data_IF_918026978409
#
_entry.id   IF_918026978409
#
_cell.length_a   1.000
_cell.length_b   1.000
_cell.length_c   1.000
_cell.angle_alpha   90.00
_cell.angle_beta   90.00
_cell.angle_gamma   90.00
#
_symmetry.space_group_name_H-M   'P 1'
#
loop_
_entity.id
_entity.type
_entity.pdbx_description
1 polymer ?
#
# COMPACT_ATOMS: atom_id res chain seq x y z
N UNK A 1 20.70 1.05 -8.67
CA UNK A 1 20.16 1.84 -7.73
C UNK A 1 19.93 3.19 -7.73
N UNK A 2 18.97 3.60 -8.41
CA UNK A 2 18.69 5.07 -8.59
C UNK A 2 17.86 5.66 -7.54
N UNK A 3 17.78 6.08 -6.43
CA UNK A 3 17.20 6.64 -5.49
C UNK A 3 16.26 7.26 -6.32
N UNK A 4 14.85 6.99 -6.72
CA UNK A 4 13.52 7.76 -6.69
C UNK A 4 12.82 9.16 -6.05
N UNK A 5 14.09 9.75 -5.52
CA UNK A 5 13.96 10.87 -5.01
C UNK A 5 13.39 12.32 -5.52
N UNK A 6 12.26 12.36 -6.36
CA UNK A 6 12.17 13.36 -7.34
C UNK A 6 10.50 13.54 -7.48
N UNK A 7 9.70 12.60 -7.51
CA UNK A 7 8.33 13.11 -8.15
C UNK A 7 7.07 13.20 -6.96
N UNK A 8 7.74 13.52 -5.98
CA UNK A 8 6.98 13.51 -4.54
C UNK A 8 5.55 14.57 -4.74
N UNK A 9 6.04 15.39 -5.33
CA UNK A 9 4.62 16.37 -5.15
C UNK A 9 3.64 16.64 -6.20
N UNK A 10 4.17 16.46 -7.14
CA UNK A 10 2.70 16.53 -8.45
C UNK A 10 1.65 15.82 -8.71
N UNK A 11 1.71 14.61 -7.94
CA UNK A 11 0.90 13.00 -7.66
C UNK A 11 -0.34 13.79 -6.74
N UNK A 12 0.00 14.12 -5.91
CA UNK A 12 -1.06 14.42 -4.52
C UNK A 12 -1.80 15.34 -5.01
N UNK A 13 -1.78 16.77 -6.02
CA UNK A 13 -1.77 17.83 -5.71
C UNK A 13 -2.96 17.41 -6.83
N UNK A 14 -2.52 16.53 -8.09
CA UNK A 14 -3.22 16.59 -9.32
C UNK A 14 -4.35 15.12 -8.52
N UNK A 15 -3.92 14.30 -7.85
CA UNK A 15 -5.21 13.98 -7.29
C UNK A 15 -6.37 14.10 -6.28
N UNK A 16 -6.00 15.24 -5.72
CA UNK A 16 -6.51 15.89 -4.84
C UNK A 16 -7.76 16.72 -5.75
N UNK A 17 -7.01 17.74 -6.78
CA UNK A 17 -7.83 18.62 -7.86
C UNK A 17 -8.82 17.61 -8.11
N UNK A 18 -8.59 16.51 -8.91
CA UNK A 18 -9.54 15.73 -9.44
C UNK A 18 -10.36 14.82 -8.93
N UNK A 19 -10.20 14.48 -7.99
CA UNK A 19 -11.48 14.03 -6.64
C UNK A 19 -12.16 15.34 -6.02
N UNK A 20 -11.88 16.69 -6.46
CA UNK A 20 -12.79 17.42 -5.76
C UNK A 20 -13.28 18.13 -7.13
N UNK A 21 -13.24 17.60 -8.27
CA UNK A 21 -14.60 17.93 -8.85
C UNK A 21 -14.03 18.88 -10.14
N UNK A 22 -12.83 19.36 -10.34
CA UNK A 22 -12.48 20.70 -10.98
C UNK A 22 -13.28 21.92 -10.95
N UNK A 23 -13.49 21.79 -9.09
CA UNK A 23 -14.62 22.64 -8.74
C UNK A 23 -14.17 24.24 -8.14
N UNK A 24 -14.39 24.90 -8.55
CA UNK A 24 -13.52 26.78 -8.67
C UNK A 24 -12.83 26.48 -7.21
N UNK A 25 -13.65 26.04 -6.01
CA UNK A 25 -13.24 26.47 -5.04
C UNK A 25 -11.88 25.98 -4.71
N UNK A 26 -11.41 24.96 -5.42
CA UNK A 26 -9.93 24.25 -5.40
C UNK A 26 -8.91 25.24 -5.88
N UNK A 27 -9.29 26.29 -6.57
CA UNK A 27 -8.62 27.79 -7.46
C UNK A 27 -8.96 28.96 -6.95
N UNK A 28 -10.28 28.73 -6.04
CA UNK A 28 -9.94 30.01 -5.55
C UNK A 28 -9.94 30.31 -4.30
N UNK A 29 -8.84 31.46 -3.90
CA UNK A 29 -7.99 31.71 -2.74
C UNK A 29 -9.35 32.20 -1.55
N UNK A 30 -10.49 32.89 -2.08
CA UNK A 30 -10.80 33.88 -1.41
C UNK A 30 -12.37 33.44 -0.99
N UNK A 31 -12.82 32.17 -1.62
CA UNK A 31 -14.14 31.79 -1.34
C UNK A 31 -14.41 31.41 -0.26
N UNK A 32 -15.34 31.87 0.36
CA UNK A 32 -16.07 31.95 1.81
C UNK A 32 -16.34 30.67 2.45
N UNK A 33 -16.78 30.01 1.40
CA UNK A 33 -17.32 28.32 2.21
C UNK A 33 -15.84 27.73 2.16
N UNK A 34 -14.59 27.92 1.44
CA UNK A 34 -13.45 27.41 1.41
C UNK A 34 -12.93 27.67 3.12
N UNK A 35 -12.76 29.17 3.48
CA UNK A 35 -12.30 29.68 4.91
C UNK A 35 -13.17 28.89 6.17
N UNK A 36 -14.32 28.50 5.58
CA UNK A 36 -15.42 27.61 6.78
C UNK A 36 -15.07 26.01 6.56
N UNK A 37 -14.38 25.76 5.67
CA UNK A 37 -14.27 24.08 5.44
C UNK A 37 -12.74 23.97 6.42
N UNK A 38 -11.35 25.05 5.87
CA UNK A 38 -10.13 24.90 5.92
C UNK A 38 -9.98 24.88 7.43
N UNK A 39 -11.07 25.86 8.10
CA UNK A 39 -10.61 26.31 9.90
C UNK A 39 -10.97 25.41 10.32
N UNK A 40 -9.80 25.18 11.78
CA UNK A 40 -10.61 24.22 12.82
C UNK A 40 -11.36 24.23 13.33
N UNK A 41 -11.98 22.93 13.50
CA UNK A 41 -13.58 22.61 14.39
C UNK A 41 -13.35 23.52 15.56
N UNK A 42 -14.32 24.06 16.18
CA UNK A 42 -14.19 24.52 17.52
C UNK A 42 -15.57 24.18 18.23
N UNK A 43 -15.43 24.18 19.61
CA UNK A 43 -16.34 23.27 20.52
C UNK A 43 -15.88 21.64 20.88
N UNK A 44 -16.98 21.51 21.52
CA UNK A 44 -16.97 20.12 22.09
C UNK A 44 -17.17 19.41 20.67
N UNK A 45 -16.61 17.95 20.40
CA UNK A 45 -17.09 16.83 19.53
C UNK A 45 -18.27 16.98 19.05
N UNK A 46 -19.28 17.12 19.67
CA UNK A 46 -20.68 17.06 19.85
C UNK A 46 -21.37 18.38 18.64
N UNK A 47 -20.47 19.71 19.26
CA UNK A 47 -20.80 20.94 18.05
C UNK A 47 -19.69 20.95 16.96
N UNK A 48 -19.43 19.77 16.41
CA UNK A 48 -18.71 20.12 15.11
C UNK A 48 -19.82 19.60 14.15
N UNK A 49 -19.59 20.41 12.64
CA UNK A 49 -20.54 20.13 11.36
C UNK A 49 -20.28 18.83 11.18
N UNK A 50 -21.43 17.66 11.11
CA UNK A 50 -21.18 16.40 10.91
C UNK A 50 -21.14 16.07 9.35
N UNK A 51 -21.91 17.55 8.56
CA UNK A 51 -21.39 17.07 6.98
C UNK A 51 -19.97 17.87 6.57
N UNK A 52 -19.38 18.67 7.57
CA UNK A 52 -17.51 18.78 7.15
C UNK A 52 -17.20 17.97 7.29
N UNK A 53 -17.31 16.74 8.76
CA UNK A 53 -16.42 15.84 9.21
C UNK A 53 -16.70 14.98 7.99
N UNK A 54 -17.73 14.40 7.84
CA UNK A 54 -17.63 13.18 6.31
C UNK A 54 -17.23 13.57 5.27
N UNK A 55 -17.58 14.89 4.67
CA UNK A 55 -16.97 15.21 3.80
C UNK A 55 -15.49 15.24 3.62
N UNK A 56 -14.87 15.27 4.98
CA UNK A 56 -12.53 15.04 4.89
C UNK A 56 -12.61 13.98 4.86
N UNK A 57 -13.38 13.28 5.60
CA UNK A 57 -13.42 11.75 5.65
C UNK A 57 -13.31 11.21 4.71
N UNK A 58 -14.92 11.16 3.58
CA UNK A 58 -14.79 10.67 2.43
C UNK A 58 -13.92 11.15 1.48
N UNK A 59 -12.99 12.57 1.56
CA UNK A 59 -12.16 12.96 0.50
C UNK A 59 -10.56 12.71 0.70
N UNK A 60 -10.78 12.46 2.29
CA UNK A 60 -9.21 11.72 2.70
C UNK A 60 -8.89 10.10 1.77
N UNK A 61 -10.64 9.27 2.12
CA UNK A 61 -10.52 7.97 1.80
C UNK A 61 -10.35 8.04 0.37
N UNK A 62 -11.05 8.56 -0.32
CA UNK A 62 -10.88 8.87 -2.33
C UNK A 62 -9.53 9.64 -2.61
N UNK A 63 -8.71 10.06 -1.79
CA UNK A 63 -7.75 10.86 -2.68
C UNK A 63 -6.77 9.22 -2.22
N UNK A 64 -6.51 8.96 -1.04
CA UNK A 64 -5.56 7.68 -0.78
C UNK A 64 -5.65 6.67 -1.73
N UNK A 65 -7.53 6.35 -2.23
CA UNK A 65 -7.86 5.15 -2.92
C UNK A 65 -7.22 5.75 -4.79
N UNK A 66 -7.68 7.00 -4.61
CA UNK A 66 -6.88 7.54 -6.72
C UNK A 66 -5.53 6.74 -6.18
N UNK A 67 -4.50 7.07 -4.98
CA UNK A 67 -3.29 7.23 -5.17
C UNK A 67 -2.50 5.72 -4.96
N UNK A 68 -3.75 4.66 -4.78
CA UNK A 68 -3.45 3.51 -4.60
C UNK A 68 -2.53 2.86 -3.42
N UNK A 69 -2.93 3.86 -2.53
CA UNK A 69 -1.72 3.63 -0.84
C UNK A 69 -2.88 3.32 0.01
N UNK A 70 -2.90 2.45 0.57
CA UNK A 70 -3.23 1.43 1.79
C UNK A 70 -2.77 2.26 3.15
N UNK A 71 -1.89 3.46 2.83
CA UNK A 71 -0.93 3.70 4.56
C UNK A 71 -0.01 4.85 3.99
N UNK A 72 -0.13 5.79 4.86
CA UNK A 72 0.73 6.72 4.80
C UNK A 72 1.45 7.85 6.17
N UNK A 73 2.59 8.23 6.04
CA UNK A 73 2.68 9.15 7.12
C UNK A 73 1.62 9.91 7.81
N UNK A 74 1.65 10.69 8.91
CA UNK A 74 0.53 11.49 9.39
C UNK A 74 0.75 12.74 8.69
N UNK A 75 2.38 13.50 8.82
CA UNK A 75 2.78 13.93 8.31
C UNK A 75 2.19 14.70 7.26
N UNK A 76 2.42 13.77 5.49
CA UNK A 76 1.84 14.12 4.63
C UNK A 76 0.62 14.18 4.16
N UNK A 77 -0.41 13.34 5.66
CA UNK A 77 -1.81 13.66 5.10
C UNK A 77 -1.98 14.82 5.69
N UNK A 78 -1.73 15.28 6.55
CA UNK A 78 -1.63 16.94 7.54
C UNK A 78 -0.94 18.14 6.62
N UNK A 79 0.07 18.07 6.55
CA UNK A 79 0.70 19.01 5.68
C UNK A 79 1.00 19.11 4.27
N UNK A 80 1.10 17.90 3.48
CA UNK A 80 1.63 17.75 2.31
C UNK A 80 0.43 17.90 1.22
N UNK A 81 -0.35 16.21 1.37
CA UNK A 81 -1.74 16.11 0.65
C UNK A 81 -2.49 17.42 0.20
N UNK A 82 -2.68 17.73 1.16
CA UNK A 82 -3.82 19.35 0.60
C UNK A 82 -3.14 20.49 1.49
N UNK A 83 -1.74 20.51 1.02
CA UNK A 83 -1.45 22.16 1.00
C UNK A 83 -1.40 22.44 -0.77
N UNK A 84 -2.14 23.77 -0.34
CA UNK A 84 -2.57 24.76 -1.28
C UNK A 84 -1.33 25.65 -1.88
N UNK A 85 -1.22 26.03 -3.32
CA UNK A 85 -0.13 26.86 -3.33
C UNK A 85 -0.08 28.48 -2.74
N UNK A 86 0.87 28.34 -1.90
CA UNK A 86 1.18 29.19 -1.01
C UNK A 86 1.12 28.71 0.72
N UNK A 87 1.23 27.53 0.85
CA UNK A 87 1.39 27.04 2.18
C UNK A 87 -0.08 26.53 2.72
N UNK A 88 -0.91 27.32 2.36
CA UNK A 88 -2.03 26.88 3.66
C UNK A 88 -2.05 25.25 3.49
N UNK A 89 -2.65 25.24 4.61
CA UNK A 89 -3.18 23.29 5.12
C UNK A 89 -4.37 23.35 6.04
N UNK A 90 -5.38 22.59 5.67
CA UNK A 90 -6.36 22.70 6.60
C UNK A 90 -6.13 22.39 8.15
N UNK A 91 -6.62 23.12 8.96
CA UNK A 91 -6.61 22.80 10.02
C UNK A 91 -7.34 22.03 10.96
N UNK A 92 -8.06 21.46 10.46
CA UNK A 92 -9.13 20.61 10.82
C UNK A 92 -8.74 19.33 10.75
N UNK A 93 -7.50 19.00 9.88
CA UNK A 93 -6.59 17.39 9.52
C UNK A 93 -7.01 16.65 10.81
N UNK A 94 -5.82 17.17 12.00
CA UNK A 94 -5.80 16.33 12.86
C UNK A 94 -6.48 15.78 13.49
N UNK A 95 -7.83 16.71 13.40
CA UNK A 95 -9.12 16.52 14.48
C UNK A 95 -9.59 15.34 13.44
N UNK A 96 -10.03 15.32 12.18
CA UNK A 96 -10.74 14.76 11.42
C UNK A 96 -9.71 12.95 11.61
N UNK A 97 -8.57 13.12 11.19
CA UNK A 97 -7.77 12.07 11.53
C UNK A 97 -7.93 11.46 13.42
N UNK A 98 -8.15 11.87 13.81
CA UNK A 98 -8.12 11.63 15.31
C UNK A 98 -9.83 10.90 15.13
N UNK A 99 -10.75 11.15 14.94
CA UNK A 99 -11.96 11.07 14.72
C UNK A 99 -11.94 9.53 13.94
N UNK A 100 -11.54 9.69 12.54
CA UNK A 100 -11.72 8.45 11.86
C UNK A 100 -10.55 7.20 12.72
N UNK A 101 -9.27 7.51 13.67
CA UNK A 101 -9.00 6.75 14.17
C UNK A 101 -10.39 6.29 15.66
N UNK A 102 -10.82 7.14 16.23
CA UNK A 102 -11.68 6.64 16.98
C UNK A 102 -12.76 5.67 16.31
N UNK A 103 -13.49 5.78 15.24
CA UNK A 103 -14.08 5.04 14.60
C UNK A 103 -13.47 3.59 14.09
N UNK A 104 -12.42 3.47 14.43
CA UNK A 104 -11.37 2.49 13.62
C UNK A 104 -11.13 2.10 12.26
N UNK A 105 -11.49 3.49 11.43
CA UNK A 105 -11.26 3.24 9.67
C UNK A 105 -9.96 3.73 9.95
N UNK A 106 -9.00 4.12 10.73
CA UNK A 106 -7.73 4.76 10.37
C UNK A 106 -6.87 3.61 12.02
N UNK A 107 -5.70 2.81 11.48
CA UNK A 107 -5.05 2.03 12.28
C UNK A 107 -3.32 2.90 12.68
N UNK A 108 -2.42 2.23 13.67
CA UNK A 108 -1.23 3.05 13.75
C UNK A 108 -0.81 1.79 13.39
N UNK A 109 0.63 1.95 12.41
CA UNK A 109 1.09 0.75 12.18
C UNK A 109 2.22 0.45 13.57
N UNK A 110 2.38 1.32 13.88
CA UNK A 110 2.85 1.24 15.34
C UNK A 110 2.21 0.35 16.32
N UNK A 111 0.55 0.18 16.18
CA UNK A 111 0.06 -0.73 17.09
C UNK A 111 -0.46 -1.99 16.45
N UNK A 112 -0.09 -2.23 14.92
CA UNK A 112 -0.24 -3.45 14.28
C UNK A 112 0.54 -4.59 14.57
N UNK A 113 0.31 -5.80 14.74
CA UNK A 113 1.18 -6.99 15.27
C UNK A 113 2.45 -7.37 14.18
N UNK A 114 3.37 -7.18 14.37
CA UNK A 114 4.51 -7.55 13.54
C UNK A 114 4.62 -8.55 13.34
N UNK A 115 4.30 -9.49 12.05
CA UNK A 115 4.49 -11.14 11.69
C UNK A 115 5.79 -12.01 11.71
N UNK A 116 6.73 -10.88 11.69
CA UNK A 116 7.73 -11.30 11.82
C UNK A 116 8.51 -11.77 12.91
N UNK A 117 8.01 -10.27 13.97
CA UNK A 117 8.18 -11.17 15.42
C UNK A 117 7.76 -12.39 16.09
N UNK A 118 9.19 -12.33 17.42
CA UNK A 118 8.73 -13.65 17.72
C UNK A 118 7.63 -13.78 18.37
N UNK A 119 7.38 -14.64 18.87
CA UNK A 119 5.58 -15.09 19.29
C UNK A 119 5.38 -15.06 20.35
N UNK A 120 6.01 -15.18 21.67
CA UNK A 120 6.11 -13.52 22.87
C UNK A 120 5.92 -12.39 22.74
N UNK A 121 6.83 -11.16 21.75
CA UNK A 121 6.09 -10.38 21.66
C UNK A 121 4.77 -10.12 20.50
N UNK A 122 4.65 -10.95 19.81
CA UNK A 122 3.39 -10.93 19.82
C UNK A 122 1.72 -11.39 20.60
N UNK A 123 2.33 -12.17 21.49
CA UNK A 123 1.44 -12.24 22.81
C UNK A 123 1.09 -11.38 23.81
N UNK A 124 2.66 -10.86 23.78
CA UNK A 124 2.56 -9.19 24.72
C UNK A 124 1.68 -8.25 24.14
N UNK A 125 2.27 -8.04 22.36
CA UNK A 125 1.10 -6.59 22.01
C UNK A 125 -0.09 -7.11 21.90
N UNK A 126 -0.50 -8.27 21.59
CA UNK A 126 -1.98 -8.69 21.96
C UNK A 126 -2.59 -8.04 23.24
N UNK A 127 -1.80 -8.48 24.28
CA UNK A 127 -2.57 -7.57 25.63
C UNK A 127 -2.61 -6.76 25.46
N UNK A 128 -1.86 -6.21 25.48
CA UNK A 128 -1.65 -4.65 25.18
C UNK A 128 -2.61 -3.63 24.74
N UNK A 129 -2.60 -4.37 23.33
CA UNK A 129 -3.46 -3.89 22.80
C UNK A 129 -5.42 -3.97 23.31
N UNK A 130 -5.51 -4.72 24.12
CA UNK A 130 -6.67 -4.84 24.58
C UNK A 130 -6.44 -3.40 25.88
N UNK A 131 -5.53 -3.25 26.64
CA UNK A 131 -6.00 -1.94 27.05
C UNK A 131 -6.25 -1.00 25.56
N UNK A 132 -7.10 -0.29 26.21
CA UNK A 132 -7.47 0.88 24.74
C UNK A 132 -6.32 2.02 24.96
N UNK A 133 -5.18 1.89 23.79
CA UNK A 133 -4.48 2.78 23.65
C UNK A 133 -5.20 4.39 22.87
N UNK A 134 -5.28 5.09 23.50
CA UNK A 134 -5.25 5.91 23.56
C UNK A 134 -4.45 6.99 23.24
N UNK A 135 -3.46 6.63 22.59
CA UNK A 135 -2.30 7.67 22.03
C UNK A 135 -3.01 8.19 21.22
N UNK A 136 -2.25 9.80 21.17
CA UNK A 136 -3.05 10.72 20.19
C UNK A 136 -1.71 10.31 18.80
N UNK A 137 -2.28 10.56 17.78
CA UNK A 137 -1.64 10.59 16.27
C UNK A 137 -0.61 11.63 16.31
N UNK A 138 0.80 11.19 15.92
CA UNK A 138 1.72 12.06 16.09
C UNK A 138 2.48 11.96 14.55
N UNK A 139 3.11 12.74 14.26
CA UNK A 139 3.85 13.49 12.93
C UNK A 139 4.42 12.31 12.20
N UNK A 140 4.94 11.30 12.88
CA UNK A 140 6.20 10.40 12.54
C UNK A 140 4.99 8.86 12.67
N UNK A 141 3.76 8.75 12.74
CA UNK A 141 3.24 8.16 12.85
C UNK A 141 2.81 7.97 11.36
N UNK A 142 2.62 6.57 11.10
CA UNK A 142 1.94 5.65 9.90
C UNK A 142 0.51 5.10 9.98
N UNK A 143 -0.54 6.17 9.03
CA UNK A 143 -1.66 5.74 9.43
C UNK A 143 -2.25 4.44 8.07
N UNK A 144 -2.46 3.69 8.65
CA UNK A 144 -3.31 2.38 7.98
C UNK A 144 -4.82 2.55 7.96
N UNK A 145 -5.34 2.97 6.85
CA UNK A 145 -6.66 2.78 6.47
C UNK A 145 -7.49 2.03 6.03
N UNK A 146 -8.03 1.60 6.82
CA UNK A 146 -8.61 -0.07 7.23
C UNK A 146 -9.47 -0.25 5.75
N UNK A 147 -10.33 0.31 5.40
CA UNK A 147 -11.14 0.55 4.05
C UNK A 147 -10.51 -0.30 2.61
N UNK A 148 -9.36 0.56 2.34
CA UNK A 148 -8.48 0.24 1.74
C UNK A 148 -7.25 -0.82 1.81
N UNK A 149 -7.27 -1.59 2.95
CA UNK A 149 -6.47 -2.27 2.93
C UNK A 149 -7.67 -3.70 2.44
N UNK A 150 -8.61 -3.00 2.90
CA UNK A 150 -9.95 -4.65 2.83
C UNK A 150 -10.22 -4.42 1.28
N UNK A 151 -10.06 -3.81 0.58
CA UNK A 151 -10.51 -3.40 -0.82
C UNK A 151 -9.37 -3.66 -1.60
N UNK A 152 -8.25 -3.58 -1.20
CA UNK A 152 -7.29 -4.40 -1.96
C UNK A 152 -6.51 -5.87 -1.59
N UNK A 153 -7.24 -6.35 -0.05
CA UNK A 153 -7.16 -7.42 -0.26
C UNK A 153 -8.27 -8.35 -1.05
N UNK A 154 -9.34 -7.89 -1.25
CA UNK A 154 -9.99 -8.51 -2.36
C UNK A 154 -9.86 -8.28 -3.46
N UNK A 155 -9.20 -7.16 -4.26
CA UNK A 155 -9.12 -7.20 -5.36
C UNK A 155 -7.46 -8.42 -5.86
N UNK A 156 -6.58 -8.54 -5.01
CA UNK A 156 -5.37 -9.67 -4.48
C UNK A 156 -6.33 -10.69 -4.79
N UNK A 157 -7.10 -11.11 -3.66
CA UNK A 157 -7.73 -12.68 -3.87
C UNK A 157 -8.59 -12.94 -5.06
N UNK A 158 -9.55 -11.71 -5.88
CA UNK A 158 -9.80 -12.35 -7.25
C UNK A 158 -8.65 -12.13 -8.04
N UNK A 159 -7.51 -11.40 -8.13
CA UNK A 159 -6.63 -11.65 -9.44
C UNK A 159 -5.67 -12.95 -9.21
N UNK A 160 -6.01 -13.35 -8.18
CA UNK A 160 -5.14 -14.97 -7.31
C UNK A 160 -6.33 -16.22 -7.61
N UNK A 161 -8.09 -15.82 -7.71
CA UNK A 161 -8.43 -17.08 -7.65
C UNK A 161 -8.89 -17.09 -9.32
N UNK A 162 -8.65 -16.26 -9.98
CA UNK A 162 -8.30 -16.19 -11.64
C UNK A 162 -6.90 -17.05 -11.94
N UNK A 163 -6.00 -17.57 -11.09
CA UNK A 163 -5.11 -18.55 -11.61
C UNK A 163 -4.93 -19.56 -10.49
N UNK A 164 -5.81 -19.72 -9.75
CA UNK A 164 -5.57 -21.35 -8.55
C UNK A 164 -7.02 -21.67 -8.64
N UNK A 165 -7.05 -23.08 -8.92
CA UNK A 165 -8.34 -24.06 -8.37
C UNK A 165 -8.46 -24.17 -7.09
N UNK A 166 -7.28 -23.76 -6.13
CA UNK A 166 -7.92 -24.16 -4.68
C UNK A 166 -8.38 -22.94 -3.67
N UNK A 167 -9.01 -23.43 -2.88
CA UNK A 167 -9.24 -22.83 -1.91
C UNK A 167 -8.62 -21.92 -0.95
N UNK A 168 -7.30 -21.99 -0.98
CA UNK A 168 -6.18 -21.10 -0.52
C UNK A 168 -5.24 -21.14 -1.88
N UNK A 169 -4.59 -19.65 -1.57
CA UNK A 169 -3.17 -19.26 -2.56
C UNK A 169 -2.10 -19.55 -1.44
N UNK A 170 -1.05 -19.96 -1.92
CA UNK A 170 0.52 -18.84 -1.51
C UNK A 170 1.09 -18.54 -2.09
N UNK A 171 1.83 -17.65 -1.71
CA UNK A 171 2.61 -16.60 -2.71
C UNK A 171 4.00 -16.25 -2.18
N UNK A 172 4.72 -15.88 -2.62
CA UNK A 172 6.17 -15.12 -2.46
C UNK A 172 5.69 -13.69 -1.20
N UNK A 173 6.62 -13.70 -0.50
CA UNK A 173 6.60 -11.95 0.18
C UNK A 173 6.96 -10.90 -2.02
N UNK A 174 8.07 -11.37 -2.33
CA UNK A 174 8.25 -10.53 -3.24
C UNK A 174 6.80 -10.12 -4.28
N UNK A 175 6.16 -10.93 -4.35
CA UNK A 175 4.83 -11.13 -5.26
C UNK A 175 3.78 -10.52 -4.49
N UNK A 176 3.78 -10.39 -3.11
CA UNK A 176 3.30 -9.84 -2.39
C UNK A 176 3.22 -8.42 -2.30
N UNK A 177 4.80 -7.83 -2.21
CA UNK A 177 4.97 -6.69 -2.33
C UNK A 177 4.28 -6.08 -3.29
N UNK A 178 4.67 -6.57 -4.81
CA UNK A 178 4.38 -6.17 -5.91
C UNK A 178 2.96 -5.59 -5.84
N UNK A 179 1.47 -6.04 -4.99
CA UNK A 179 0.24 -5.75 -5.43
C UNK A 179 0.24 -4.07 -4.52
N UNK A 180 0.84 -3.81 -4.04
CA UNK A 180 1.09 -2.66 -3.78
C UNK A 180 2.07 -1.09 -3.93
N UNK A 181 1.58 -0.14 -3.73
CA UNK A 181 2.76 1.10 -4.14
C UNK A 181 4.11 0.75 -3.88
N UNK A 182 4.49 0.30 -2.38
CA UNK A 182 6.05 0.79 -1.54
C UNK A 182 6.11 -0.57 -0.79
N UNK A 183 6.81 -0.91 -0.14
CA UNK A 183 7.28 -2.01 0.85
C UNK A 183 6.66 -1.25 1.87
N UNK A 184 6.98 -0.13 2.76
CA UNK A 184 6.48 0.24 3.48
C UNK A 184 5.06 -0.27 3.68
N UNK A 185 4.11 0.21 2.45
CA UNK A 185 2.55 -0.27 2.50
C UNK A 185 2.33 -1.48 2.26
N UNK A 186 2.75 -1.91 1.52
CA UNK A 186 2.69 -3.53 1.53
C UNK A 186 2.80 -4.38 2.95
N UNK A 187 3.85 -4.00 3.74
CA UNK A 187 4.04 -4.33 5.57
C UNK A 187 3.04 -3.68 6.28
N UNK A 188 2.66 -2.51 6.04
CA UNK A 188 1.51 -2.34 6.67
C UNK A 188 0.27 -3.18 6.89
N UNK A 189 -0.26 -3.18 5.19
CA UNK A 189 -1.06 -4.16 4.84
C UNK A 189 -0.67 -5.67 5.29
N UNK A 190 0.25 -6.22 5.37
CA UNK A 190 0.84 -7.02 6.01
C UNK A 190 0.43 -7.75 7.28
N UNK A 191 0.91 -6.90 8.01
CA UNK A 191 0.53 -6.43 9.46
C UNK A 191 -0.54 -6.52 9.84
N UNK A 192 -1.49 -5.44 9.45
CA UNK A 192 -3.16 -5.73 9.31
C UNK A 192 -3.83 -7.04 8.98
N UNK A 193 -3.78 -7.61 7.83
CA UNK A 193 -4.26 -8.54 7.22
C UNK A 193 -4.10 -9.95 8.57
N UNK A 194 -2.51 -10.13 8.47
CA UNK A 194 -2.53 -11.54 9.70
C UNK A 194 -2.83 -10.94 11.02
N UNK A 195 -2.84 -9.79 11.26
CA UNK A 195 -3.97 -9.50 13.17
C UNK A 195 -5.15 -9.90 13.13
N UNK A 196 -5.55 -9.66 11.64
CA UNK A 196 -7.35 -9.79 11.66
C UNK A 196 -7.63 -11.20 10.83
N UNK A 197 -6.39 -12.13 10.59
CA UNK A 197 -6.41 -13.66 10.02
C UNK A 197 -7.47 -13.49 8.79
N UNK A 198 -6.90 -12.42 7.98
CA UNK A 198 -7.42 -12.30 6.40
C UNK A 198 -5.96 -13.10 6.00
N UNK A 199 -4.68 -13.15 6.31
CA UNK A 199 -3.25 -14.15 5.62
C UNK A 199 -3.18 -14.70 6.70
N UNK A 200 -2.30 -15.10 6.25
CA UNK A 200 -0.61 -15.63 7.14
C UNK A 200 0.48 -15.70 6.67
N UNK A 201 1.20 -15.42 7.47
CA UNK A 201 2.36 -15.24 6.91
C UNK A 201 3.40 -16.48 7.26
N UNK A 202 4.39 -16.75 6.50
CA UNK A 202 5.25 -17.83 6.53
C UNK A 202 6.41 -17.66 6.20
N UNK A 203 7.71 -18.10 7.28
CA UNK A 203 8.58 -18.63 6.82
C UNK A 203 9.59 -19.54 7.28
N UNK A 204 10.42 -19.72 6.11
CA UNK A 204 11.12 -21.34 5.92
C UNK A 204 12.80 -20.91 6.80
N UNK A 205 13.15 -21.41 7.11
CA UNK A 205 14.49 -21.45 7.45
C UNK A 205 15.16 -22.26 7.56
N UNK A 206 16.06 -22.34 6.18
CA UNK A 206 16.06 -23.81 5.24
C UNK A 206 17.76 -23.65 5.25
N UNK A 207 18.73 -24.39 4.95
CA UNK A 207 19.93 -24.35 4.79
C UNK A 207 20.64 -23.47 4.24
N UNK A 208 19.91 -22.93 3.01
CA UNK A 208 20.21 -21.26 2.51
C UNK A 208 20.46 -20.21 3.34
N UNK A 209 21.29 -19.29 3.27
CA UNK A 209 21.52 -18.30 4.08
C UNK A 209 20.48 -16.96 3.63
N UNK A 210 19.17 -17.01 2.84
CA UNK A 210 17.83 -16.72 2.54
C UNK A 210 16.82 -17.08 3.57
N UNK A 211 16.67 -16.32 4.27
CA UNK A 211 14.67 -16.69 5.04
C UNK A 211 13.67 -16.23 3.76
N UNK A 212 13.13 -17.88 3.40
CA UNK A 212 12.22 -17.77 2.37
C UNK A 212 10.87 -16.88 2.76
N UNK A 213 10.11 -16.43 2.85
CA UNK A 213 9.29 -15.55 3.34
C UNK A 213 8.30 -15.52 2.09
N UNK A 214 7.01 -15.54 2.37
CA UNK A 214 5.50 -15.99 1.83
C UNK A 214 4.01 -15.73 2.58
N UNK A 215 3.29 -15.62 1.86
CA UNK A 215 2.15 -15.07 2.50
C UNK A 215 1.10 -16.51 1.76
N UNK A 216 0.10 -16.69 2.96
CA UNK A 216 -1.00 -17.64 2.65
C UNK A 216 -2.32 -16.46 2.39
N UNK A 217 -3.61 -16.82 1.20
CA UNK A 217 -4.51 -15.73 1.38
C UNK A 217 -5.43 -17.32 1.16
N UNK A 218 -6.82 -16.90 1.92
CA UNK A 218 -8.09 -17.76 1.75
C UNK A 218 -8.58 -17.08 0.28
N UNK A 219 -8.89 -18.00 -0.44
CA UNK A 219 -9.72 -17.55 -1.91
C UNK A 219 -11.11 -17.53 -1.91
N UNK A 220 -11.26 -18.46 -0.63
CA UNK A 220 -13.11 -18.50 -0.49
C UNK A 220 -13.41 -18.13 0.65
N UNK A 221 -12.73 -17.89 1.72
CA UNK A 221 -13.17 -18.10 3.17
C UNK A 221 -12.79 -16.48 3.65
N UNK A 222 -13.38 -15.96 4.40
CA UNK A 222 -13.04 -14.34 5.45
C UNK A 222 -11.95 -14.79 5.77
N UNK A 223 -10.92 -16.20 6.49
CA UNK A 223 -10.83 -16.38 7.39
C UNK A 223 -9.05 -17.21 6.68
N UNK A 224 -8.30 -16.90 7.09
CA UNK A 224 -6.67 -17.89 6.41
C UNK A 224 -7.01 -19.12 7.25
N UNK A 225 -6.76 -19.78 6.96
CA UNK A 225 -6.64 -21.53 7.74
C UNK A 225 -5.16 -21.43 8.29
N UNK A 226 -5.18 -22.26 9.50
CA UNK A 226 -3.86 -22.54 10.22
C UNK A 226 -2.45 -22.89 9.00
N UNK A 227 -1.22 -22.86 8.98
CA UNK A 227 0.03 -23.23 7.93
C UNK A 227 0.30 -24.72 8.59
N UNK A 228 0.04 -25.27 7.48
CA UNK A 228 0.54 -26.69 6.86
C UNK A 228 1.91 -26.84 6.46
N UNK A 229 2.47 -27.74 6.61
CA UNK A 229 3.82 -28.14 5.83
C UNK A 229 3.35 -28.04 4.14
N UNK A 230 2.13 -28.41 3.95
CA UNK A 230 2.06 -28.59 2.54
C UNK A 230 2.40 -26.97 2.13
N UNK A 231 2.21 -26.15 2.42
CA UNK A 231 2.09 -24.82 2.46
C UNK A 231 3.39 -24.24 1.94
N UNK A 232 3.83 -24.81 3.54
CA UNK A 232 5.62 -24.61 3.38
C UNK A 232 6.38 -25.34 2.00
N UNK A 233 6.29 -26.31 1.37
CA UNK A 233 6.33 -27.02 0.12
C UNK A 233 5.79 -26.60 -0.52
N UNK A 234 4.62 -25.77 -0.88
CA UNK A 234 4.38 -24.98 -1.78
C UNK A 234 4.83 -24.05 -2.43
N UNK A 235 5.48 -22.88 -0.94
CA UNK A 235 5.86 -21.53 -0.94
C UNK A 235 7.30 -22.03 -1.46
N UNK A 236 8.01 -23.24 -1.54
CA UNK A 236 9.46 -23.59 -1.74
C UNK A 236 9.26 -23.96 -3.56
N UNK A 237 7.84 -24.66 -3.78
CA UNK A 237 8.24 -24.70 -5.30
C UNK A 237 7.18 -23.43 -6.03
N UNK A 238 6.98 -22.58 -5.64
CA UNK A 238 6.10 -21.39 -5.97
C UNK A 238 7.39 -20.40 -6.52
N UNK A 239 8.89 -20.05 -5.22
CA UNK A 239 9.88 -19.76 -5.26
C UNK A 239 10.67 -20.00 -6.52
N UNK A 240 11.02 -21.46 -6.27
CA UNK A 240 11.81 -21.92 -7.48
C UNK A 240 11.30 -21.52 -9.07
N UNK A 241 9.49 -21.75 -8.89
CA UNK A 241 9.29 -21.25 -10.20
C UNK A 241 9.68 -19.78 -10.85
N UNK A 242 9.14 -19.10 -10.07
CA UNK A 242 9.73 -17.55 -9.95
C UNK A 242 11.39 -17.71 -10.29
N UNK A 243 12.04 -18.38 -9.66
CA UNK A 243 13.69 -18.10 -9.85
C UNK A 243 13.85 -18.51 -11.52
N UNK A 244 13.13 -19.79 -11.60
CA UNK A 244 13.74 -20.50 -13.11
C UNK A 244 12.92 -19.51 -14.05
N UNK A 245 11.80 -18.83 -14.10
CA UNK A 245 11.01 -17.14 -14.85
C UNK A 245 12.19 -16.30 -14.80
N UNK A 246 12.84 -15.82 -13.82
CA UNK A 246 13.94 -15.32 -13.96
C UNK A 246 15.04 -14.85 -15.24
N UNK A 247 15.48 -16.46 -14.83
CA UNK A 247 16.48 -17.07 -15.85
C UNK A 247 16.45 -16.91 -16.89
N UNK A 248 15.11 -17.04 -16.84
CA UNK A 248 14.64 -17.52 -18.64
C UNK A 248 14.49 -16.14 -18.98
N UNK A 249 13.95 -15.26 -18.53
CA UNK A 249 13.16 -13.88 -18.87
C UNK A 249 14.92 -13.13 -19.32
N UNK A 250 16.00 -13.69 -18.32
CA UNK A 250 17.40 -12.93 -18.53
C UNK A 250 17.71 -13.39 -20.04
N UNK A 251 18.18 -14.44 -20.33
CA UNK A 251 18.11 -15.47 -21.54
C UNK A 251 17.65 -14.98 -22.66
N UNK A 252 16.26 -14.86 -22.68
CA UNK A 252 15.19 -14.26 -23.28
C UNK A 252 15.44 -12.72 -24.39
N UNK A 253 15.79 -11.87 -22.99
CA UNK A 253 16.47 -10.56 -23.08
C UNK A 253 17.86 -10.83 -24.30
N UNK A 254 18.52 -11.30 -23.85
CA UNK A 254 19.96 -11.88 -24.19
C UNK A 254 19.75 -12.57 -25.92
N UNK A 255 19.10 -13.08 -25.88
CA UNK A 255 18.68 -13.82 -27.43
C UNK A 255 17.87 -12.62 -28.55
N UNK A 256 17.05 -12.19 -27.84
CA UNK A 256 16.64 -10.16 -28.37
C UNK A 256 17.61 -9.88 -29.18
N UNK A 257 18.31 -9.26 -27.92
CA UNK A 257 19.78 -8.30 -28.47
C UNK A 257 20.69 -9.04 -29.31
N UNK A 258 20.61 -10.32 -29.18
CA UNK A 258 21.94 -10.98 -30.16
C UNK A 258 21.20 -10.83 -31.65
N UNK A 259 19.61 -11.25 -31.53
CA UNK A 259 18.90 -10.87 -33.08
C UNK A 259 18.96 -9.57 -33.74
N UNK A 260 18.56 -8.26 -32.54
CA UNK A 260 18.92 -6.93 -32.80
C UNK A 260 20.08 -6.71 -33.67
N UNK A 261 21.30 -6.84 -32.64
CA UNK A 261 23.13 -7.09 -33.71
C UNK A 261 22.90 -7.48 -34.41
N UNK A 262 22.48 -8.62 -35.12
CA UNK A 262 22.59 -9.63 -36.67
C UNK A 262 22.10 -8.69 -37.08
N UNK A 263 20.55 -8.50 -37.21
CA UNK A 263 20.20 -7.35 -38.50
C UNK A 263 20.48 -6.41 -38.13
N UNK A 264 20.75 -5.27 -37.26
CA UNK A 264 21.63 -4.06 -37.58
C UNK A 264 23.51 -4.19 -38.21
N UNK A 265 24.07 -5.57 -38.11
CA UNK A 265 25.22 -6.01 -38.93
C UNK A 265 24.70 -6.32 -39.99
N UNK A 266 23.75 -6.95 -40.50
CA UNK A 266 23.25 -7.32 -41.43
C UNK A 266 23.07 -5.91 -42.88
N UNK A 267 21.93 -5.20 -41.66
CA UNK A 267 21.66 -3.80 -42.67
C UNK A 267 22.76 -2.66 -42.57
N UNK A 268 24.17 -2.63 -41.72
CA UNK A 268 25.27 -2.28 -41.85
C UNK A 268 26.20 -2.57 -43.18
N UNK A 269 26.02 -3.95 -43.32
CA UNK A 269 26.38 -4.48 -44.38
C UNK A 269 25.77 -4.33 -46.07
N UNK A 270 24.83 -4.50 -45.17
CA UNK A 270 23.87 -4.50 -47.06
C UNK A 270 24.11 -2.52 -47.60
N UNK A 271 24.22 -1.61 -46.74
CA UNK A 271 24.36 -0.55 -47.06
C UNK A 271 25.92 -0.14 -47.53
N UNK A 272 26.42 -0.61 -46.66
CA UNK A 272 27.94 -0.48 -47.54
C UNK A 272 27.88 -1.09 -48.77
N UNK A 273 27.65 -2.02 -49.52
CA UNK A 273 27.81 -2.72 -50.37
C UNK A 273 26.68 -1.55 -51.29
N UNK A 274 25.98 -0.90 -51.10
CA UNK A 274 25.44 0.32 -52.34
C UNK A 274 25.93 1.25 -52.23
N UNK A 275 27.18 1.65 -51.46
CA UNK A 275 28.17 3.13 -51.72
C UNK A 275 29.28 2.65 -52.41
N UNK A 276 29.70 1.22 -53.26
CA UNK A 276 30.23 0.95 -54.07
C UNK A 276 29.80 0.91 -55.22
#
# INVERSE_FOLDING_TARGET
>A
MASNDGEGGEGWEAAVRAEMGGASWWDDPDGADLHARFKAFTGQRRDWPEPKLLFWKDLLLRVARRLRLCSAPAHLVTSVWFARPGGITPLCLPQVLEEMRADGEILLKSELIVPTAGGLYQLVRRVSQMAISRRPIVQEDILVFRSLVEERFEDIASQLRGSHWTSTCVITLTKFNSFFYGQEDAHAALCYLTQRGKARYLAIRKEDPVELQGVKFPLVSAHAPAVSKFDCDTLHLVWQEEKLQQQFDVLDRRWEMLVYLLICHLQFACNSYVLW
#
